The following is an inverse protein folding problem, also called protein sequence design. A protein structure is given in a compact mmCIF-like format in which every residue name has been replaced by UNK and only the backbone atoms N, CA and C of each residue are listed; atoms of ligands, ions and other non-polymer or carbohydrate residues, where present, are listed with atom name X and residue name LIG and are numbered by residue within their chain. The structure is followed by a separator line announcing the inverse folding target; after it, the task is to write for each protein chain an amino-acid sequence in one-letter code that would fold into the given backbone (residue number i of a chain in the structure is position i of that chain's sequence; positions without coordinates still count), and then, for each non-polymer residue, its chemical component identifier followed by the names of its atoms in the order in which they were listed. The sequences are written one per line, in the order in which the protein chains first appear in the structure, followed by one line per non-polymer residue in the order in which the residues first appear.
data_IF_131610979292
#
_entry.id   IF_131610979292
#
_cell.length_a   1.000
_cell.length_b   1.000
_cell.length_c   1.000
_cell.angle_alpha   90.00
_cell.angle_beta   90.00
_cell.angle_gamma   90.00
#
_symmetry.space_group_name_H-M   'P 1'
#
loop_
_entity.id
_entity.type
_entity.pdbx_description
1 polymer ?
#
# COMPACT_ATOMS: atom_id res chain seq x y z
N UNK A 1 11.05 3.74 12.40
CA UNK A 1 12.60 2.77 11.94
C UNK A 1 12.53 2.35 10.67
N UNK A 2 12.97 3.22 10.23
CA UNK A 2 13.07 3.61 8.47
C UNK A 2 12.85 2.29 8.07
N UNK A 3 11.44 2.08 7.22
CA UNK A 3 10.92 1.00 6.64
C UNK A 3 12.36 0.72 4.81
N UNK A 4 12.52 -0.74 5.55
CA UNK A 4 13.25 -0.93 4.13
C UNK A 4 13.02 -0.90 2.47
N UNK A 5 13.62 -0.56 1.67
CA UNK A 5 13.06 -0.33 0.41
C UNK A 5 12.68 -1.59 -0.08
N UNK A 6 13.12 -2.72 0.29
CA UNK A 6 12.30 -4.23 -0.40
C UNK A 6 10.96 -3.92 0.16
N UNK A 7 10.90 -3.84 1.36
CA UNK A 7 9.93 -3.98 2.12
C UNK A 7 8.72 -2.48 1.43
N UNK A 8 9.15 -1.25 0.72
CA UNK A 8 7.92 -0.37 0.23
C UNK A 8 7.77 -0.99 -1.01
N UNK A 9 8.49 -1.45 -1.85
CA UNK A 9 8.69 -2.19 -3.51
C UNK A 9 7.53 -3.44 -2.89
N UNK A 10 7.32 -3.90 -1.60
CA UNK A 10 6.54 -4.80 -1.27
C UNK A 10 4.73 -4.31 -1.68
N UNK A 11 4.96 -3.07 -0.43
CA UNK A 11 3.67 -2.42 -0.44
C UNK A 11 3.42 -1.60 -1.92
N UNK A 12 4.07 -1.06 -2.67
CA UNK A 12 3.47 -0.36 -3.65
C UNK A 12 2.94 -1.24 -4.98
N UNK A 13 3.49 -2.43 -4.65
CA UNK A 13 3.37 -3.82 -5.48
C UNK A 13 2.31 -4.33 -5.23
N UNK A 14 1.35 -4.13 -4.21
CA UNK A 14 0.33 -4.80 -3.87
C UNK A 14 -0.55 -3.60 -3.76
N UNK A 15 -0.42 -2.41 -4.04
CA UNK A 15 -1.54 -1.17 -4.86
C UNK A 15 -1.38 -1.26 -5.94
N UNK A 16 -0.11 -1.01 -6.96
CA UNK A 16 -0.30 -1.62 -7.94
C UNK A 16 -0.80 -2.86 -8.94
N UNK A 17 -1.20 -4.08 -7.86
CA UNK A 17 -1.94 -4.94 -8.21
C UNK A 17 -3.51 -5.05 -8.12
N UNK A 18 -4.10 -3.94 -7.00
CA UNK A 18 -5.50 -3.54 -6.93
C UNK A 18 -5.41 -2.56 -7.98
N UNK A 19 -4.86 -1.72 -8.68
CA UNK A 19 -4.74 -0.85 -9.69
C UNK A 19 -5.61 -1.24 -10.87
N UNK A 20 -4.06 -2.52 -11.07
CA UNK A 20 -4.37 -3.11 -12.66
C UNK A 20 -6.06 -4.02 -12.51
N UNK A 21 -6.09 -4.47 -11.37
CA UNK A 21 -7.56 -5.03 -11.21
C UNK A 21 -8.83 -4.37 -11.36
N UNK A 22 -8.87 -3.53 -11.22
CA UNK A 22 -10.19 -2.68 -11.52
C UNK A 22 -10.04 -2.16 -12.76
N UNK A 23 -11.57 -1.34 -12.89
CA UNK A 23 -11.74 -0.68 -13.44
C UNK A 23 -11.59 0.51 -13.75
N UNK A 24 -11.32 1.72 -14.59
CA UNK A 24 -11.32 2.70 -15.19
C UNK A 24 -11.77 3.04 -14.16
N UNK A 25 -12.83 3.01 -14.57
CA UNK A 25 -14.29 4.06 -13.60
C UNK A 25 -14.31 3.66 -11.85
N UNK A 26 -13.91 2.91 -11.39
CA UNK A 26 -13.52 2.19 -10.24
C UNK A 26 -12.00 2.73 -9.29
N UNK A 27 -11.50 3.19 -10.55
CA UNK A 27 -9.64 4.09 -10.02
C UNK A 27 -8.69 2.62 -10.61
N UNK A 28 -9.20 1.88 -11.58
CA UNK A 28 -8.09 1.22 -12.25
C UNK A 28 -7.40 1.60 -13.40
N UNK A 29 -5.98 0.95 -13.75
CA UNK A 29 -5.18 1.50 -14.67
C UNK A 29 -5.05 0.56 -15.61
N UNK A 30 -4.49 1.56 -16.39
CA UNK A 30 -3.92 0.01 -17.59
C UNK A 30 -2.36 0.71 -17.92
N UNK A 31 -1.35 -0.13 -17.62
CA UNK A 31 0.04 0.21 -17.42
C UNK A 31 0.50 0.14 -19.09
N UNK A 32 1.08 0.99 -20.31
CA UNK A 32 1.54 0.70 -21.31
C UNK A 32 3.13 -0.12 -20.76
N UNK A 33 3.47 -0.89 -21.58
CA UNK A 33 4.92 -1.32 -21.24
C UNK A 33 6.32 -0.52 -21.76
N UNK A 34 5.69 0.20 -22.35
CA UNK A 34 6.43 1.78 -22.58
C UNK A 34 5.63 2.70 -21.55
N UNK A 35 6.61 3.11 -20.42
CA UNK A 35 5.97 4.18 -19.44
C UNK A 35 5.59 5.46 -19.68
N UNK A 36 4.81 5.68 -19.60
CA UNK A 36 4.52 7.28 -18.91
C UNK A 36 5.37 8.05 -18.29
N UNK A 37 5.84 9.25 -18.35
CA UNK A 37 6.85 10.37 -17.27
C UNK A 37 6.20 10.05 -15.85
N UNK A 38 4.62 10.17 -15.99
CA UNK A 38 4.18 9.71 -14.82
C UNK A 38 4.26 8.61 -13.86
N UNK A 39 4.42 7.55 -14.54
CA UNK A 39 4.85 5.94 -14.06
C UNK A 39 5.92 5.38 -13.95
N UNK A 40 6.99 6.19 -14.53
CA UNK A 40 8.24 5.81 -14.47
C UNK A 40 8.92 5.50 -12.77
N UNK A 41 8.28 6.29 -11.74
CA UNK A 41 8.54 6.39 -10.58
C UNK A 41 7.91 4.33 -10.08
N UNK A 42 7.37 3.92 -11.09
CA UNK A 42 6.73 2.75 -11.33
C UNK A 42 8.21 1.58 -11.80
N UNK A 43 8.86 1.30 -12.01
CA UNK A 43 9.77 1.23 -12.71
C UNK A 43 10.08 -0.19 -12.16
N UNK A 44 10.25 -0.37 -10.69
CA UNK A 44 11.41 -1.18 -10.26
C UNK A 44 10.31 -2.07 -9.50
N UNK A 45 9.43 -1.50 -9.31
CA UNK A 45 7.73 -2.43 -8.70
C UNK A 45 7.05 -2.92 -9.62
N UNK A 46 7.13 -2.38 -11.05
CA UNK A 46 6.83 -3.46 -12.10
C UNK A 46 7.66 -4.27 -12.47
N UNK A 47 8.87 -4.27 -12.10
CA UNK A 47 10.31 -5.55 -12.64
C UNK A 47 10.01 -6.54 -11.40
N UNK A 48 9.82 -6.07 -10.27
CA UNK A 48 9.66 -6.94 -9.18
C UNK A 48 8.25 -7.73 -9.18
N UNK A 49 7.36 -7.15 -9.61
CA UNK A 49 6.08 -7.85 -10.03
C UNK A 49 6.04 -8.45 -10.74
N UNK A 50 6.43 -8.78 -11.93
CA UNK A 50 6.85 -9.76 -12.99
C UNK A 50 7.66 -10.49 -12.55
N UNK A 51 9.00 -10.15 -11.68
CA UNK A 51 9.85 -11.42 -11.56
C UNK A 51 9.12 -12.34 -10.66
N UNK A 52 8.25 -12.10 -9.48
CA UNK A 52 7.85 -12.77 -8.56
C UNK A 52 6.32 -13.69 -9.49
N UNK A 53 6.19 -12.89 -10.79
CA UNK A 53 5.11 -14.09 -11.62
C UNK A 53 3.99 -13.42 -11.16
N UNK A 54 3.26 -12.20 -10.82
CA UNK A 54 1.84 -11.67 -9.90
C UNK A 54 1.30 -10.90 -11.52
N UNK A 55 2.34 -10.14 -12.02
CA UNK A 55 2.07 -9.52 -13.76
C UNK A 55 3.06 -10.12 -14.60
N UNK A 56 2.55 -10.09 -16.17
CA UNK A 56 3.08 -10.14 -17.12
C UNK A 56 2.82 -9.42 -18.22
N UNK A 57 3.52 -9.24 -19.57
CA UNK A 57 3.15 -8.59 -20.78
C UNK A 57 2.46 -9.17 -21.83
N UNK A 58 1.10 -8.38 -21.87
CA UNK A 58 0.52 -8.85 -22.65
C UNK A 58 0.54 -8.34 -23.89
N UNK A 59 1.34 -9.11 -24.75
CA UNK A 59 2.49 -8.37 -26.47
C UNK A 59 1.57 -7.88 -27.40
N UNK A 60 0.33 -8.67 -27.43
CA UNK A 60 -0.76 -7.92 -28.55
C UNK A 60 -1.57 -7.00 -27.86
N UNK A 61 -1.78 -6.38 -26.40
CA UNK A 61 -2.21 -5.27 -26.36
C UNK A 61 -0.66 -4.32 -25.80
N UNK A 62 0.24 -4.78 -25.52
CA UNK A 62 1.31 -3.92 -25.41
C UNK A 62 1.09 -3.01 -23.92
N UNK A 63 0.44 -3.95 -22.99
CA UNK A 63 0.06 -3.49 -21.48
C UNK A 63 1.05 -4.56 -20.42
N UNK A 64 1.12 -4.02 -19.49
CA UNK A 64 0.70 -4.93 -18.70
C UNK A 64 -0.45 -5.43 -17.69
N UNK A 65 -0.32 -6.52 -17.65
CA UNK A 65 -1.69 -7.64 -16.73
C UNK A 65 -1.43 -8.22 -15.95
N UNK A 66 -2.70 -8.30 -15.16
CA UNK A 66 -2.32 -9.77 -14.12
C UNK A 66 -2.39 -11.27 -14.86
N UNK A 67 -1.71 -11.70 -14.10
CA UNK A 67 -1.41 -13.48 -14.24
C UNK A 67 -2.03 -13.97 -12.95
N UNK A 68 -2.45 -15.31 -13.54
CA UNK A 68 -3.74 -16.04 -12.97
C UNK A 68 -3.15 -15.96 -11.18
N UNK A 69 -1.62 -16.03 -10.97
CA UNK A 69 -0.89 -15.89 -9.73
C UNK A 69 -1.05 -14.60 -8.84
N UNK A 70 -0.97 -13.50 -10.10
CA UNK A 70 -1.42 -12.10 -9.34
C UNK A 70 -2.68 -12.25 -8.92
N UNK A 71 -3.65 -12.58 -9.42
CA UNK A 71 -5.71 -12.46 -8.96
C UNK A 71 -5.32 -13.41 -7.89
N UNK A 72 -4.85 -14.21 -7.76
CA UNK A 72 -4.80 -15.36 -6.45
C UNK A 72 -4.15 -14.82 -5.58
N UNK A 73 -2.70 -13.90 -5.70
CA UNK A 73 -2.59 -13.20 -4.45
C UNK A 73 -3.40 -12.04 -3.81
N UNK A 74 -3.62 -11.45 -4.42
CA UNK A 74 -4.76 -10.30 -4.43
C UNK A 74 -5.71 -10.98 -3.54
N UNK A 75 -6.39 -12.06 -4.21
CA UNK A 75 -7.66 -12.22 -3.29
C UNK A 75 -7.23 -12.68 -1.88
N UNK A 76 -5.75 -13.30 -1.50
CA UNK A 76 -5.14 -13.29 -0.40
C UNK A 76 -4.66 -12.14 0.72
N UNK A 77 -4.50 -10.96 0.05
CA UNK A 77 -4.57 -9.54 0.49
C UNK A 77 -5.59 -9.43 0.84
N UNK A 78 -7.05 -9.53 0.06
CA UNK A 78 -8.47 -9.09 0.36
C UNK A 78 -8.73 -9.61 1.54
N UNK A 79 -8.47 -10.85 1.44
CA UNK A 79 -8.91 -12.46 2.92
C UNK A 79 -7.88 -11.82 4.17
N UNK A 80 -6.99 -11.63 4.22
CA UNK A 80 -6.09 -11.05 5.06
C UNK A 80 -6.49 -9.57 5.93
N UNK A 81 -6.62 -8.86 4.70
CA UNK A 81 -7.16 -7.00 5.50
C UNK A 81 -8.27 -7.57 6.03
N UNK A 82 -9.31 -8.40 5.35
CA UNK A 82 -10.49 -8.53 5.77
C UNK A 82 -10.50 -9.41 7.53
N UNK A 83 -10.00 -10.02 7.77
CA UNK A 83 -9.27 -11.17 8.96
C UNK A 83 -8.75 -10.04 9.83
N UNK A 84 -8.00 -8.99 9.56
CA UNK A 84 -7.78 -8.02 10.91
C UNK A 84 -8.83 -6.99 11.08
N UNK A 85 -9.27 -6.64 10.03
CA UNK A 85 -10.60 -5.77 10.05
C UNK A 85 -11.59 -6.24 11.29
N UNK A 86 -12.06 -7.38 10.64
CA UNK A 86 -12.93 -8.72 11.65
C UNK A 86 -12.52 -8.60 13.08
N UNK A 87 -11.28 -8.72 13.40
CA UNK A 87 -10.50 -9.11 14.66
C UNK A 87 -10.26 -7.90 15.44
N UNK A 88 -10.21 -6.44 14.80
CA UNK A 88 -9.44 -5.28 15.91
C UNK A 88 -10.11 -3.67 15.60
N UNK A 89 -11.68 -4.12 15.04
CA UNK A 89 -12.02 -2.55 14.23
C UNK A 89 -12.97 -2.21 15.66
N UNK A 90 -12.92 -3.05 16.89
CA UNK A 90 -13.73 -2.44 17.47
C UNK A 90 -12.39 -2.02 18.77
N UNK A 91 -11.20 -1.99 18.19
CA UNK A 91 -10.06 -1.80 19.09
C UNK A 91 -9.43 -0.49 18.94
N UNK A 92 -8.85 0.05 20.27
CA UNK A 92 -7.87 1.29 20.02
C UNK A 92 -6.94 1.18 19.19
N UNK A 93 -6.14 2.10 19.22
CA UNK A 93 -4.92 1.17 18.01
C UNK A 93 -3.62 0.83 18.54
N UNK A 94 -3.20 1.73 19.84
CA UNK A 94 -2.57 1.18 20.61
C UNK A 94 -2.79 0.02 21.05
N UNK A 95 -3.63 -0.77 21.39
CA UNK A 95 -4.14 -2.24 21.73
C UNK A 95 -3.53 -2.96 20.74
N UNK A 96 -4.41 -2.77 19.38
CA UNK A 96 -4.21 -3.68 18.06
C UNK A 96 -2.54 -3.52 18.07
N UNK A 97 -1.80 -2.67 18.19
CA UNK A 97 -0.37 -2.03 17.98
C UNK A 97 0.49 -3.48 18.79
N UNK A 98 0.11 -3.32 20.20
CA UNK A 98 0.88 -4.18 21.41
C UNK A 98 0.32 -5.52 21.13
N UNK A 99 -0.62 -6.50 20.76
CA UNK A 99 -1.46 -7.46 20.23
C UNK A 99 -0.44 -8.33 19.15
N UNK A 100 -0.64 -7.08 18.15
CA UNK A 100 0.48 -7.68 16.59
C UNK A 100 1.86 -7.71 17.77
N UNK A 101 2.18 -6.93 17.94
CA UNK A 101 3.37 -7.37 18.75
C UNK A 101 3.89 -8.55 19.11
N UNK A 102 3.05 -8.59 19.98
CA UNK A 102 3.10 -9.80 20.87
C UNK A 102 2.88 -11.20 19.79
N UNK A 103 2.38 -11.13 18.78
CA UNK A 103 1.61 -12.48 17.76
C UNK A 103 2.75 -12.76 16.78
N UNK A 104 4.04 -11.53 17.08
CA UNK A 104 4.70 -11.19 15.74
C UNK A 104 4.40 -11.01 14.25
N UNK A 105 3.27 -10.35 14.13
CA UNK A 105 2.85 -9.93 13.48
C UNK A 105 3.30 -8.10 13.30
N UNK A 106 3.85 -7.96 11.79
CA UNK A 106 4.31 -6.50 11.71
C UNK A 106 3.02 -5.37 11.62
N UNK A 107 3.02 -4.44 12.57
CA UNK A 107 1.50 -3.56 12.39
C UNK A 107 1.84 -2.52 11.30
N UNK A 108 2.88 -2.62 10.94
CA UNK A 108 2.79 -1.32 9.38
C UNK A 108 2.03 -1.96 8.28
N UNK A 109 2.45 -3.68 8.39
CA UNK A 109 1.61 -4.29 7.50
C UNK A 109 0.35 -4.14 7.34
N UNK A 110 -0.37 -4.42 8.32
CA UNK A 110 -1.73 -4.64 9.19
C UNK A 110 -2.46 -3.39 8.63
N UNK A 111 -1.45 -2.37 9.23
CA UNK A 111 -1.89 -0.48 8.90
C UNK A 111 -2.34 -0.53 7.36
N UNK A 112 -1.06 -0.93 6.75
CA UNK A 112 -0.91 -0.57 5.41
C UNK A 112 -2.20 -1.34 4.79
N UNK A 113 -2.71 -2.40 4.85
CA UNK A 113 -3.60 -3.38 4.60
C UNK A 113 -4.96 -3.03 4.82
N UNK A 114 -5.27 -2.20 5.61
CA UNK A 114 -6.17 -1.83 6.17
C UNK A 114 -6.79 -0.62 5.41
N UNK A 115 -5.86 0.13 5.17
CA UNK A 115 -6.25 1.06 4.37
C UNK A 115 -6.47 1.16 3.15
N UNK A 116 -5.37 -0.21 2.39
CA UNK A 116 -5.44 -0.40 1.03
C UNK A 116 -7.10 -1.18 0.62
N UNK A 117 -7.38 -1.36 1.79
CA UNK A 117 -8.74 -2.49 1.49
C UNK A 117 -10.21 -1.25 1.75
N UNK A 118 -9.71 -0.48 2.23
CA UNK A 118 -10.90 0.65 2.74
C UNK A 118 -11.01 1.47 2.00
N UNK A 119 -10.03 1.80 0.96
CA UNK A 119 -9.89 3.13 -0.09
C UNK A 119 -9.08 3.83 0.81
N UNK A 120 -8.79 4.14 1.75
CA UNK A 120 -7.92 4.97 2.27
C UNK A 120 -7.08 6.12 1.26
N UNK A 121 -6.36 5.10 0.62
CA UNK A 121 -4.99 5.38 -0.34
C UNK A 121 -5.88 5.63 -1.98
N UNK A 122 -6.81 5.19 -2.08
CA UNK A 122 -7.75 5.44 -3.40
C UNK A 122 -7.45 6.80 -3.96
N UNK A 123 -7.56 7.73 -3.11
CA UNK A 123 -7.09 9.63 -3.13
C UNK A 123 -6.51 9.76 -2.48
N UNK A 124 -4.97 10.09 -3.06
CA UNK A 124 -3.53 9.66 -2.08
C UNK A 124 -3.27 11.40 -1.51
N UNK A 125 -4.33 12.07 -2.21
CA UNK A 125 -4.23 13.78 -2.13
C UNK A 125 -5.24 14.14 -0.79
N UNK A 126 -5.93 13.54 -0.99
CA UNK A 126 -7.07 13.44 0.19
C UNK A 126 -6.44 12.97 1.58
N UNK A 127 -5.65 11.71 0.88
CA UNK A 127 -5.07 10.94 1.98
C UNK A 127 -3.83 12.56 2.67
N UNK A 128 -2.89 12.88 1.95
CA UNK A 128 -1.93 14.10 2.50
C UNK A 128 -2.80 15.16 3.22
N UNK A 129 -3.88 15.66 2.73
CA UNK A 129 -4.54 16.67 3.26
C UNK A 129 -5.20 15.85 4.94
N UNK A 130 -5.70 15.25 4.63
CA UNK A 130 -5.96 14.27 6.38
C UNK A 130 -4.73 14.30 6.79
N UNK A 131 -3.99 14.19 6.86
CA UNK A 131 -2.44 13.80 7.23
C UNK A 131 -1.91 15.26 8.05
N UNK A 132 -2.17 16.54 7.17
CA UNK A 132 -1.70 17.66 7.41
C UNK A 132 -0.57 17.90 6.26
N UNK A 133 -0.26 17.61 5.71
CA UNK A 133 0.74 17.49 4.50
C UNK A 133 0.87 18.51 4.06
N UNK A 134 2.11 20.02 4.01
CA UNK A 134 2.25 20.95 3.99
C UNK A 134 2.33 21.33 2.47
N UNK A 135 3.14 20.24 1.95
CA UNK A 135 3.21 20.54 0.36
C UNK A 135 2.15 18.72 -0.06
N UNK A 136 1.17 18.88 -1.58
CA UNK A 136 0.60 17.69 -1.68
C UNK A 136 1.37 17.49 -2.83
N UNK A 137 1.62 15.99 -3.00
CA UNK A 137 2.59 15.18 -4.03
C UNK A 137 0.97 14.62 -4.91
N UNK A 138 -0.10 15.47 -5.59
CA UNK A 138 -0.94 14.56 -6.45
C UNK A 138 -0.34 13.19 -7.25
N UNK A 139 0.65 12.84 -7.71
CA UNK A 139 1.37 12.22 -8.53
C UNK A 139 1.37 10.73 -7.52
N UNK A 140 0.29 10.56 -7.75
CA UNK A 140 -0.21 9.19 -6.84
C UNK A 140 1.30 7.68 -6.85
N UNK A 141 1.95 7.32 -8.26
CA UNK A 141 3.03 6.71 -8.44
C UNK A 141 4.21 7.58 -7.78
N UNK A 142 4.30 8.50 -7.39
CA UNK A 142 5.77 9.03 -6.99
C UNK A 142 5.21 9.11 -6.04
N UNK A 143 4.22 9.42 -4.93
CA UNK A 143 3.73 9.01 -3.65
C UNK A 143 3.95 8.02 -2.98
N UNK A 144 3.64 6.62 -3.82
CA UNK A 144 3.53 5.82 -3.17
C UNK A 144 4.60 5.04 -3.00
N UNK A 145 5.60 5.33 -3.76
CA UNK A 145 6.77 4.65 -3.66
C UNK A 145 7.90 5.76 -2.76
N UNK A 146 7.59 6.71 -2.40
CA UNK A 146 8.44 7.68 -1.64
C UNK A 146 8.98 7.19 -0.02
N UNK A 147 9.64 7.99 0.19
CA UNK A 147 9.57 7.48 1.79
C UNK A 147 8.49 8.33 2.98
N UNK A 148 8.19 9.66 2.52
CA UNK A 148 7.09 10.52 3.28
C UNK A 148 5.79 9.42 3.15
N UNK A 149 5.37 8.85 2.29
CA UNK A 149 4.10 8.31 2.35
C UNK A 149 4.28 6.94 3.62
N UNK A 150 5.43 6.52 3.45
CA UNK A 150 5.63 5.11 5.09
C UNK A 150 5.61 5.66 6.03
N UNK A 151 6.93 7.00 6.33
CA UNK A 151 7.05 7.62 7.18
C UNK A 151 5.62 8.17 8.20
N UNK A 152 5.17 8.56 7.50
CA UNK A 152 3.63 8.84 7.62
C UNK A 152 2.62 7.56 8.06
N UNK A 153 2.24 6.39 7.57
CA UNK A 153 1.62 5.67 7.76
C UNK A 153 2.66 4.79 9.21
N UNK A 154 4.10 4.63 9.66
CA UNK A 154 4.95 4.34 10.96
C UNK A 154 4.04 5.49 11.63
N UNK A 155 3.83 6.70 12.15
CA UNK A 155 3.13 7.28 13.14
C UNK A 155 1.90 6.44 13.77
N UNK A 156 1.42 5.76 12.70
CA UNK A 156 -0.21 4.88 13.21
C UNK A 156 0.39 4.21 14.12
N UNK A 157 1.50 3.13 14.07
CA UNK A 157 2.08 2.02 14.53
C UNK A 157 3.18 2.37 15.63
N UNK A 158 3.81 3.64 15.17
CA UNK A 158 4.67 3.94 16.61
C UNK A 158 3.95 4.69 17.71
N UNK A 159 3.17 3.65 18.11
CA UNK A 159 2.26 4.39 19.89
C UNK A 159 3.33 5.41 20.20
N UNK A 160 2.64 6.55 20.00
CA UNK A 160 3.42 7.71 21.04
C UNK A 160 2.83 7.21 22.68
N UNK A 161 4.26 6.77 23.19
CA UNK A 161 4.11 7.04 24.29
C UNK A 161 2.96 8.42 25.43
N UNK A 162 2.34 8.35 25.88
CA UNK A 162 1.93 9.63 26.39
C UNK A 162 2.87 10.52 27.48
N UNK A 163 3.53 11.13 27.20
CA UNK A 163 4.47 11.98 27.75
C UNK A 163 3.66 11.91 29.36
N UNK A 164 4.52 11.00 30.11
CA UNK A 164 4.07 11.79 31.46
C UNK A 164 4.29 13.17 31.91
N UNK A 165 3.20 13.60 31.79
CA UNK A 165 3.18 15.21 32.54
C UNK A 165 4.18 15.08 33.58
N UNK A 166 5.18 15.63 34.31
CA UNK A 166 5.79 15.71 35.64
C UNK A 166 4.54 16.41 36.51
N UNK A 167 3.72 15.40 37.52
CA UNK A 167 3.32 16.16 38.45
C UNK A 167 4.07 17.09 39.45
#
# INVERSE_FOLDING_TARGET
MTVSHAKKLGYAGMYVLKKLDLKPGEGGIRLPVLLEPQHAPLEEVLEKLVMDGYIEIDRKAQLYKLTKRGISYLGKLIDEAESYIDEFDEQEIADIVDELRARNIDPLRVRFLWGWYQGEFDDVAMFQERRGFVEIEPDWPLFIVSDDFYENLELDVEGDEPEALPG
#
